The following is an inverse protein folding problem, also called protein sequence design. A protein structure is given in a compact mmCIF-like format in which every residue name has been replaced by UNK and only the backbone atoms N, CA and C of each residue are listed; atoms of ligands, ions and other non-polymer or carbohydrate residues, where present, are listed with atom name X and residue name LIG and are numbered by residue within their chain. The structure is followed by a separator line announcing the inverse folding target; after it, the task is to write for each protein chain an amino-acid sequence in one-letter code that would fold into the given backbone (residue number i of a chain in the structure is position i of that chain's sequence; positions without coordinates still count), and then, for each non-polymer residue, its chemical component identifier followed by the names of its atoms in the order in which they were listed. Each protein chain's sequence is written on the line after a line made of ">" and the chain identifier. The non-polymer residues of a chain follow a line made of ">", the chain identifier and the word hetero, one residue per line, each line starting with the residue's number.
data_IF_005716085427
#
_entry.id   IF_005716085427
#
_cell.length_a   1.000
_cell.length_b   1.000
_cell.length_c   1.000
_cell.angle_alpha   90.00
_cell.angle_beta   90.00
_cell.angle_gamma   90.00
#
_symmetry.space_group_name_H-M   'P 1'
#
loop_
_entity.id
_entity.type
_entity.pdbx_description
1 polymer ?
#
# COMPACT_ATOMS: atom_id res chain seq x y z
N UNK A 1 -24.94 -6.92 -35.05
CA UNK A 1 -25.01 -6.44 -33.21
C UNK A 1 -23.39 -6.03 -33.53
N UNK A 2 -23.35 -4.72 -33.47
CA UNK A 2 -21.86 -4.66 -33.94
C UNK A 2 -20.68 -5.02 -32.52
N UNK A 3 -20.23 -6.51 -32.48
CA UNK A 3 -19.34 -6.74 -31.51
C UNK A 3 -17.71 -5.62 -31.75
N UNK A 4 -18.18 -4.68 -31.03
CA UNK A 4 -17.22 -3.93 -30.98
C UNK A 4 -15.71 -3.95 -29.84
N UNK A 5 -15.69 -5.37 -29.42
CA UNK A 5 -15.06 -5.87 -28.95
C UNK A 5 -13.11 -5.70 -29.13
N UNK A 6 -12.49 -4.59 -29.16
CA UNK A 6 -11.14 -4.67 -29.71
C UNK A 6 -11.09 -3.67 -30.62
N UNK A 7 -12.21 -2.65 -30.71
CA UNK A 7 -11.53 -1.12 -31.33
C UNK A 7 -10.66 -0.54 -31.11
N UNK A 8 -9.44 -0.87 -30.51
CA UNK A 8 -8.44 -0.22 -29.68
C UNK A 8 -7.22 -0.43 -30.90
N UNK A 9 -6.35 0.27 -31.20
CA UNK A 9 -5.39 0.22 -32.17
C UNK A 9 -4.32 -0.51 -31.28
N UNK A 10 -3.55 -1.13 -31.72
CA UNK A 10 -2.24 -2.50 -31.17
C UNK A 10 -1.41 -1.72 -30.28
N UNK A 11 -0.91 -0.34 -30.56
CA UNK A 11 0.04 0.51 -30.39
C UNK A 11 -0.37 1.55 -29.04
N UNK A 12 -1.91 1.48 -28.98
CA UNK A 12 -2.68 2.66 -28.20
C UNK A 12 -2.73 1.41 -26.91
N UNK A 13 -2.96 -0.05 -27.13
CA UNK A 13 -2.84 -0.94 -26.23
C UNK A 13 -1.39 -1.81 -25.32
N UNK A 14 -0.62 -1.60 -26.17
CA UNK A 14 0.61 -2.10 -25.74
C UNK A 14 1.10 0.05 -24.76
N UNK A 15 0.88 0.87 -25.31
CA UNK A 15 1.13 1.88 -24.11
C UNK A 15 0.69 2.09 -23.05
N UNK A 16 -0.91 1.68 -22.72
CA UNK A 16 -1.75 1.58 -21.49
C UNK A 16 -1.04 0.40 -21.06
N UNK A 17 -0.68 -0.82 -21.45
CA UNK A 17 -0.17 -1.87 -20.30
C UNK A 17 1.46 -1.78 -19.79
N UNK A 18 2.24 -1.05 -21.14
CA UNK A 18 3.32 -0.21 -20.58
C UNK A 18 3.33 0.44 -19.32
N UNK A 19 2.13 1.61 -19.45
CA UNK A 19 2.06 2.49 -18.22
C UNK A 19 1.43 1.76 -17.23
N UNK A 20 0.53 0.78 -17.24
CA UNK A 20 -0.10 0.08 -16.18
C UNK A 20 1.23 -0.48 -15.29
N UNK A 21 2.54 -1.25 -16.23
CA UNK A 21 3.38 -2.05 -15.91
C UNK A 21 4.26 -1.08 -15.11
N UNK A 22 4.19 0.11 -15.86
CA UNK A 22 5.04 1.16 -15.41
C UNK A 22 4.56 1.57 -13.48
N UNK A 23 3.41 1.87 -13.20
CA UNK A 23 2.79 1.97 -12.32
C UNK A 23 2.51 0.78 -11.07
N UNK A 24 2.87 -0.25 -11.65
CA UNK A 24 3.00 -1.71 -11.02
C UNK A 24 4.39 -1.57 -10.22
N UNK A 25 5.23 -1.24 -11.30
CA UNK A 25 6.74 -1.47 -10.83
C UNK A 25 7.13 -0.24 -9.63
N UNK A 26 5.90 0.99 -9.76
CA UNK A 26 5.88 2.16 -8.60
C UNK A 26 5.56 1.36 -7.56
N UNK A 27 4.54 1.26 -7.79
CA UNK A 27 3.91 0.42 -6.77
C UNK A 27 4.79 -0.79 -5.61
N UNK A 28 5.27 -1.49 -6.12
CA UNK A 28 6.36 -2.56 -5.53
C UNK A 28 7.60 -1.87 -5.30
N UNK A 29 8.30 -1.08 -5.63
CA UNK A 29 9.03 -0.17 -4.89
C UNK A 29 8.48 -0.04 -3.96
N UNK A 30 7.62 0.87 -3.88
CA UNK A 30 6.90 1.95 -2.68
C UNK A 30 6.50 0.38 -1.48
N UNK A 31 6.04 -0.89 -1.70
CA UNK A 31 6.00 -2.02 -1.02
C UNK A 31 6.85 -2.22 -0.13
N UNK A 32 8.26 -2.34 -0.99
CA UNK A 32 9.92 -3.02 -0.65
C UNK A 32 10.47 -1.78 0.39
N UNK A 33 9.97 -0.48 0.16
CA UNK A 33 10.33 0.55 0.91
C UNK A 33 9.29 0.29 2.42
N UNK A 34 8.05 0.64 2.33
CA UNK A 34 7.58 0.70 3.64
C UNK A 34 7.65 -0.80 4.23
N UNK A 35 7.49 -2.12 3.44
CA UNK A 35 8.34 -3.26 4.30
C UNK A 35 8.92 -3.28 5.05
N UNK A 36 10.09 -2.68 4.25
CA UNK A 36 11.43 -2.71 5.25
C UNK A 36 11.29 -2.03 6.17
N UNK A 37 10.71 -0.86 6.00
CA UNK A 37 10.66 0.29 6.95
C UNK A 37 9.50 0.00 8.48
N UNK A 38 9.05 -1.40 7.88
CA UNK A 38 8.06 -1.80 9.01
C UNK A 38 8.71 -3.20 9.69
N UNK A 39 9.62 -3.57 8.85
CA UNK A 39 10.62 -4.57 9.31
C UNK A 39 11.93 -4.72 10.36
N UNK A 40 12.00 -3.45 10.28
CA UNK A 40 12.74 -2.49 11.47
C UNK A 40 11.79 -2.44 12.58
N UNK A 41 10.72 -1.85 12.64
CA UNK A 41 10.04 -1.67 13.60
C UNK A 41 8.99 -2.57 13.78
N UNK A 42 9.31 -3.96 13.58
CA UNK A 42 8.48 -4.92 13.65
C UNK A 42 8.58 -5.57 15.06
N UNK A 43 10.15 -5.76 15.63
CA UNK A 43 10.10 -6.13 16.98
C UNK A 43 9.86 -5.16 18.27
N UNK A 44 9.54 -3.66 17.50
CA UNK A 44 9.00 -3.22 18.57
C UNK A 44 7.48 -2.80 18.63
N UNK A 45 6.82 -3.65 17.48
CA UNK A 45 5.50 -3.53 17.13
C UNK A 45 4.67 -3.54 18.65
N UNK A 46 5.08 -4.76 19.60
CA UNK A 46 4.73 -4.89 21.33
C UNK A 46 4.43 -4.26 21.72
N UNK A 47 5.37 -3.24 21.60
CA UNK A 47 5.79 -2.42 23.04
C UNK A 47 4.89 -0.85 22.43
N UNK A 48 4.92 -0.79 20.73
CA UNK A 48 3.80 0.22 20.12
C UNK A 48 3.02 0.16 20.59
N UNK A 49 1.95 -0.93 20.95
CA UNK A 49 0.75 -1.47 20.81
C UNK A 49 0.61 -1.44 22.34
N UNK A 50 1.57 -2.20 23.25
CA UNK A 50 1.88 -1.29 24.57
C UNK A 50 1.62 -0.27 24.80
N UNK A 51 2.39 0.74 24.74
CA UNK A 51 2.26 1.72 24.45
C UNK A 51 0.72 2.65 24.12
N UNK A 52 -0.01 2.07 23.13
CA UNK A 52 -1.19 2.53 22.41
C UNK A 52 -2.33 2.13 23.67
N UNK A 53 -2.42 0.99 23.64
CA UNK A 53 -3.13 0.28 25.36
C UNK A 53 -3.43 1.23 26.38
N UNK A 54 -2.36 1.45 26.80
CA UNK A 54 -1.85 2.46 28.23
C UNK A 54 -2.30 3.90 27.55
N UNK A 55 -1.91 4.24 26.63
CA UNK A 55 -2.68 5.96 26.45
C UNK A 55 -4.35 5.45 26.18
N UNK A 56 -4.67 4.58 25.90
CA UNK A 56 -6.25 4.53 25.55
C UNK A 56 -6.96 4.05 27.08
N UNK A 57 -5.98 2.99 27.88
CA UNK A 57 -6.51 3.21 29.06
C UNK A 57 -6.24 4.40 30.20
N UNK A 58 -4.98 5.47 30.20
CA UNK A 58 -5.16 6.29 30.84
C UNK A 58 -6.36 7.48 30.03
N UNK A 59 -6.32 7.40 29.05
CA UNK A 59 -7.44 8.57 28.08
C UNK A 59 -8.78 7.93 29.00
N UNK A 60 -9.03 6.41 28.95
CA UNK A 60 -10.86 6.11 29.38
C UNK A 60 -10.92 6.65 30.78
N UNK A 61 -9.72 6.42 31.72
CA UNK A 61 -9.51 7.04 33.12
C UNK A 61 -9.42 8.38 33.26
N UNK A 62 -9.68 9.32 32.08
CA UNK A 62 -9.67 10.83 31.82
C UNK A 62 -8.38 11.12 33.00
N UNK A 63 -7.68 10.58 32.56
CA UNK A 63 -5.81 10.84 33.43
C UNK A 63 -5.24 11.29 32.42
N UNK A 64 -5.13 11.40 30.97
CA UNK A 64 -4.49 11.97 30.04
C UNK A 64 -5.48 13.16 29.57
#
# INVERSE_FOLDING_TARGET
>A
MLDSRGDVEVETLLKVVLGLLALLLVLEIVEFLVGGLLAVLGPLRPVITLLAVILVVLWLLDRL
#
